data_IF_661826687095
#
_entry.id   IF_661826687095
#
_cell.length_a   1.000
_cell.length_b   1.000
_cell.length_c   1.000
_cell.angle_alpha   90.00
_cell.angle_beta   90.00
_cell.angle_gamma   90.00
#
_symmetry.space_group_name_H-M   'P 1'
#
loop_
_entity.id
_entity.type
_entity.pdbx_description
1 polymer ?
#
# COMPACT_ATOMS: atom_id res chain seq x y z
N UNK A 1 -92.01 10.50 12.43
CA UNK A 1 -90.68 9.50 13.23
C UNK A 1 -89.91 9.14 11.92
N UNK A 2 -88.51 9.39 12.05
CA UNK A 2 -87.44 9.25 11.17
C UNK A 2 -86.66 8.38 11.87
N UNK A 3 -86.24 6.85 11.66
CA UNK A 3 -85.38 6.07 12.53
C UNK A 3 -84.09 6.78 11.93
N UNK A 4 -83.15 6.96 12.14
CA UNK A 4 -81.49 7.01 11.26
C UNK A 4 -80.78 5.62 12.07
N UNK A 5 -80.14 4.94 11.40
CA UNK A 5 -79.72 3.69 11.05
C UNK A 5 -77.92 3.95 10.86
N UNK A 6 -77.17 4.25 12.14
CA UNK A 6 -75.67 4.57 12.01
C UNK A 6 -75.37 2.75 11.81
N UNK A 7 -75.00 3.07 9.94
CA UNK A 7 -73.36 2.16 9.92
C UNK A 7 -72.05 2.79 10.77
N UNK A 8 -71.53 1.30 11.29
CA UNK A 8 -70.28 1.58 11.99
C UNK A 8 -69.53 0.80 11.19
N UNK A 9 -68.91 1.37 9.94
CA UNK A 9 -67.38 0.83 9.08
C UNK A 9 -66.06 0.35 10.60
N UNK A 10 -65.71 -0.76 10.53
CA UNK A 10 -64.84 -1.32 10.91
C UNK A 10 -63.76 -1.67 10.67
N UNK A 11 -62.42 -0.26 10.31
CA UNK A 11 -61.48 -0.68 10.10
C UNK A 11 -60.53 -1.56 10.69
N UNK A 12 -60.29 -2.54 9.84
CA UNK A 12 -58.97 -3.39 10.35
C UNK A 12 -58.16 -3.30 9.70
N UNK A 13 -57.15 -2.92 11.10
CA UNK A 13 -55.79 -2.24 10.76
C UNK A 13 -54.97 -3.55 10.43
N UNK A 14 -54.23 -4.01 9.03
CA UNK A 14 -53.40 -4.74 8.76
C UNK A 14 -52.10 -4.21 9.15
N UNK A 15 -51.61 -4.61 10.23
CA UNK A 15 -50.01 -4.24 10.56
C UNK A 15 -49.57 -5.29 9.65
N UNK A 16 -49.02 -4.83 8.78
CA UNK A 16 -47.80 -5.79 8.34
C UNK A 16 -45.99 -5.45 8.47
N UNK A 17 -45.90 -6.46 9.25
CA UNK A 17 -44.80 -7.07 10.11
C UNK A 17 -43.69 -6.68 9.28
N UNK A 18 -43.00 -5.62 8.90
CA UNK A 18 -42.16 -5.88 7.84
C UNK A 18 -40.33 -6.18 8.85
N UNK A 19 -40.72 -7.72 8.87
CA UNK A 19 -39.45 -8.31 9.18
C UNK A 19 -38.12 -8.15 7.97
N UNK A 20 -37.52 -6.71 8.34
CA UNK A 20 -36.31 -6.29 8.52
C UNK A 20 -35.27 -7.92 8.52
N UNK A 21 -35.05 -8.47 7.22
CA UNK A 21 -34.42 -9.52 6.96
C UNK A 21 -32.49 -8.57 7.54
N UNK A 22 -32.23 -8.76 8.18
CA UNK A 22 -30.83 -7.88 8.75
C UNK A 22 -29.89 -9.02 8.19
N UNK A 23 -29.13 -8.69 6.96
CA UNK A 23 -28.49 -9.41 6.43
C UNK A 23 -27.19 -9.36 7.57
N UNK A 24 -27.17 -10.35 8.06
CA UNK A 24 -25.53 -10.27 9.09
C UNK A 24 -24.39 -9.95 8.16
N UNK A 25 -23.52 -8.83 8.29
CA UNK A 25 -22.73 -8.52 7.51
C UNK A 25 -21.70 -9.94 7.72
N UNK A 26 -21.52 -10.63 6.62
CA UNK A 26 -20.29 -11.60 6.68
C UNK A 26 -19.04 -10.99 7.26
N UNK A 27 -18.57 -12.06 8.49
CA UNK A 27 -17.29 -11.54 9.55
C UNK A 27 -16.23 -12.35 8.70
N UNK A 28 -15.82 -12.94 7.62
CA UNK A 28 -14.67 -14.37 7.48
C UNK A 28 -15.34 -15.28 7.91
N UNK A 29 -15.15 -16.50 7.33
CA UNK A 29 -15.51 -17.96 7.11
C UNK A 29 -14.57 -18.50 7.80
N UNK A 30 -14.77 -19.45 8.91
CA UNK A 30 -13.99 -20.41 9.70
C UNK A 30 -12.95 -20.58 9.41
N UNK A 31 -13.35 -21.61 8.25
CA UNK A 31 -12.43 -22.68 7.24
C UNK A 31 -12.14 -21.77 6.02
N UNK A 32 -11.14 -22.04 5.52
CA UNK A 32 -10.08 -21.64 4.30
C UNK A 32 -11.12 -22.17 2.88
N UNK A 33 -11.61 -23.32 3.09
CA UNK A 33 -12.15 -23.81 1.86
C UNK A 33 -13.22 -23.11 1.69
N UNK A 34 -14.16 -22.34 2.79
CA UNK A 34 -15.30 -21.28 2.50
C UNK A 34 -15.01 -19.96 2.52
N UNK A 35 -13.99 -19.64 2.20
CA UNK A 35 -13.44 -18.17 2.56
C UNK A 35 -14.13 -16.92 2.16
N UNK A 36 -14.44 -16.31 2.36
CA UNK A 36 -15.64 -15.14 1.90
C UNK A 36 -15.25 -14.30 1.53
N UNK A 37 -15.82 -14.20 0.07
CA UNK A 37 -15.76 -13.26 -1.04
C UNK A 37 -15.48 -12.24 -0.30
N UNK A 38 -14.53 -10.94 -0.94
CA UNK A 38 -14.69 -9.72 -0.75
C UNK A 38 -15.20 -8.93 -2.39
N UNK A 39 -15.61 -7.74 -2.42
CA UNK A 39 -15.76 -7.16 -3.43
C UNK A 39 -14.61 -6.18 -4.13
N UNK A 40 -13.57 -6.64 -4.24
CA UNK A 40 -12.37 -5.75 -4.38
C UNK A 40 -11.82 -4.58 -3.45
N UNK A 41 -11.88 -3.61 -3.72
CA UNK A 41 -11.72 -2.67 -2.30
C UNK A 41 -12.58 -1.90 -2.00
N UNK A 42 -12.05 -1.77 -0.35
CA UNK A 42 -13.05 -1.89 0.69
C UNK A 42 -13.32 -2.12 2.08
N UNK A 43 -13.57 -1.80 2.83
CA UNK A 43 -13.58 -2.40 4.28
C UNK A 43 -14.51 -3.09 4.46
N UNK A 44 -13.81 -4.54 5.27
CA UNK A 44 -14.59 -5.37 5.46
C UNK A 44 -15.08 -6.14 7.51
N UNK A 45 -15.82 -5.79 7.45
CA UNK A 45 -16.19 -6.44 8.65
C UNK A 45 -15.38 -7.96 9.19
N UNK A 46 -15.01 -7.92 10.51
CA UNK A 46 -14.13 -9.59 10.62
C UNK A 46 -14.54 -10.02 12.04
N UNK A 47 -15.01 -11.11 12.32
CA UNK A 47 -15.06 -11.47 13.75
C UNK A 47 -14.37 -12.75 14.04
N UNK A 48 -13.50 -13.33 14.82
CA UNK A 48 -12.76 -14.14 15.00
C UNK A 48 -13.25 -15.09 16.36
N UNK A 49 -14.36 -14.65 16.70
CA UNK A 49 -15.22 -14.95 17.92
C UNK A 49 -15.72 -16.16 17.72
N UNK A 50 -15.24 -17.72 18.52
CA UNK A 50 -15.67 -19.03 18.28
C UNK A 50 -14.73 -19.62 16.70
N UNK A 51 -14.08 -18.64 15.87
CA UNK A 51 -13.06 -19.67 15.20
C UNK A 51 -12.30 -20.55 16.01
N UNK A 52 -11.99 -21.60 14.96
CA UNK A 52 -10.85 -22.19 15.16
C UNK A 52 -9.80 -22.04 14.41
N UNK A 53 -8.67 -22.47 14.51
CA UNK A 53 -7.51 -22.01 13.90
C UNK A 53 -7.13 -23.30 13.15
N UNK A 54 -6.90 -23.28 11.65
CA UNK A 54 -7.26 -24.33 10.84
C UNK A 54 -6.53 -24.01 9.73
N UNK A 55 -5.81 -23.24 9.40
CA UNK A 55 -4.27 -22.43 8.86
C UNK A 55 -3.04 -22.90 9.94
N UNK A 56 -2.11 -23.17 8.43
CA UNK A 56 -0.89 -23.93 9.22
C UNK A 56 0.36 -22.66 9.58
N UNK A 57 1.00 -23.29 10.57
CA UNK A 57 2.45 -21.91 10.63
C UNK A 57 2.96 -21.69 9.39
N UNK A 58 3.64 -20.77 9.29
CA UNK A 58 4.45 -20.33 7.99
C UNK A 58 5.41 -19.62 9.23
N UNK A 59 6.80 -19.88 8.18
CA UNK A 59 8.17 -19.05 8.48
C UNK A 59 7.86 -17.48 8.39
N UNK A 60 7.20 -17.20 7.36
CA UNK A 60 6.73 -15.73 6.67
C UNK A 60 6.01 -15.02 7.87
N UNK A 61 5.47 -15.72 8.86
CA UNK A 61 4.71 -15.21 10.08
C UNK A 61 5.39 -15.72 11.12
N UNK A 62 6.71 -15.52 11.32
CA UNK A 62 7.47 -15.60 12.45
C UNK A 62 7.80 -14.48 13.50
N UNK A 63 7.12 -13.79 14.14
CA UNK A 63 7.28 -12.30 14.99
C UNK A 63 7.12 -12.88 16.64
N UNK A 64 7.94 -12.52 16.89
CA UNK A 64 8.54 -12.84 18.39
C UNK A 64 8.81 -14.44 18.58
N UNK A 65 8.59 -15.21 17.89
CA UNK A 65 8.81 -16.23 17.98
C UNK A 65 7.82 -17.63 17.59
N UNK A 66 6.57 -16.52 17.29
CA UNK A 66 5.31 -17.24 17.20
C UNK A 66 4.79 -17.08 15.19
N UNK A 67 4.77 -18.10 14.59
CA UNK A 67 4.30 -18.62 13.42
C UNK A 67 3.15 -18.76 13.30
N UNK A 68 2.43 -19.01 14.26
CA UNK A 68 1.04 -19.50 13.85
C UNK A 68 -0.08 -17.80 13.85
N UNK A 69 -0.63 -18.44 13.16
CA UNK A 69 -2.12 -17.21 13.41
C UNK A 69 -3.35 -17.96 14.11
N UNK A 70 -3.80 -17.30 15.01
CA UNK A 70 -4.72 -18.03 16.01
C UNK A 70 -6.10 -17.93 15.88
N UNK A 71 -6.81 -18.57 16.07
CA UNK A 71 -8.51 -18.09 15.33
C UNK A 71 -8.66 -17.93 14.31
N UNK A 72 -8.66 -18.07 13.54
CA UNK A 72 -8.44 -17.60 12.13
C UNK A 72 -9.70 -17.55 11.28
N UNK A 73 -10.34 -16.35 10.42
CA UNK A 73 -11.15 -16.52 9.51
C UNK A 73 -10.21 -15.85 8.20
N UNK A 74 -11.29 -16.14 7.16
CA UNK A 74 -10.39 -16.31 5.99
C UNK A 74 -11.53 -15.49 5.38
N UNK A 75 -10.96 -14.57 4.06
CA UNK A 75 -11.08 -13.97 3.15
C UNK A 75 -11.00 -14.43 1.65
N UNK A 76 -11.36 -14.36 0.26
CA UNK A 76 -10.80 -14.18 -1.16
C UNK A 76 -10.77 -12.67 -1.65
N UNK A 77 -9.83 -11.90 -2.24
CA UNK A 77 -9.84 -11.09 -2.37
C UNK A 77 -9.39 -11.06 -4.23
N UNK A 78 -10.33 -10.52 -4.93
CA UNK A 78 -9.62 -10.32 -6.63
C UNK A 78 -9.55 -9.12 -7.32
N UNK A 79 -8.16 -8.74 -7.19
CA UNK A 79 -7.27 -7.81 -7.38
C UNK A 79 -8.01 -7.07 -8.43
N UNK A 80 -8.64 -5.73 -8.69
CA UNK A 80 -8.96 -5.32 -9.50
C UNK A 80 -7.88 -4.45 -10.95
N UNK A 81 -7.13 -4.12 -9.96
CA UNK A 81 -5.66 -3.70 -11.22
C UNK A 81 -4.73 -4.31 -10.66
N UNK A 82 -3.55 -4.17 -11.42
CA UNK A 82 -1.74 -4.97 -10.75
C UNK A 82 -1.33 -3.71 -10.18
N UNK A 83 -1.33 -3.71 -8.73
CA UNK A 83 -0.87 -2.73 -8.19
C UNK A 83 -0.30 -3.14 -6.90
N UNK A 84 0.13 -2.39 -5.58
CA UNK A 84 0.47 -2.78 -4.60
C UNK A 84 -0.80 -2.84 -3.51
N UNK A 85 -1.02 -4.03 -2.81
CA UNK A 85 -2.62 -3.85 -1.91
C UNK A 85 -2.06 -3.76 -0.70
N UNK A 86 -2.64 -2.79 0.02
CA UNK A 86 -2.52 -2.95 1.63
C UNK A 86 -4.10 -3.74 2.47
N UNK A 87 -3.59 -4.52 2.99
CA UNK A 87 -4.80 -5.37 4.07
C UNK A 87 -4.69 -4.64 5.39
N UNK A 88 -5.25 -4.14 5.77
CA UNK A 88 -4.94 -3.19 7.57
C UNK A 88 -6.00 -3.24 8.26
N UNK A 89 -5.54 -3.54 9.49
CA UNK A 89 -6.58 -3.27 10.48
C UNK A 89 -6.62 -2.47 11.30
N UNK A 90 -5.67 -1.62 11.43
CA UNK A 90 -4.86 -0.81 12.03
C UNK A 90 -6.15 0.67 12.26
N UNK A 91 -6.10 0.64 13.63
CA UNK A 91 -6.91 1.80 14.33
C UNK A 91 -8.61 1.03 14.17
N UNK A 92 -8.30 0.10 13.81
CA UNK A 92 -10.08 -1.10 13.19
C UNK A 92 -10.75 -1.71 14.23
N UNK A 93 -9.43 -2.23 14.96
CA UNK A 93 -9.73 -3.25 16.07
C UNK A 93 -9.01 -3.08 17.49
N UNK A 94 -9.64 -3.53 18.56
CA UNK A 94 -9.38 -3.50 19.96
C UNK A 94 -8.19 -4.92 19.50
N UNK A 95 -8.70 -6.42 19.14
CA UNK A 95 -7.50 -7.42 18.36
C UNK A 95 -6.42 -7.21 18.25
N UNK A 96 -5.32 -7.65 19.02
CA UNK A 96 -3.73 -8.20 18.00
C UNK A 96 -3.85 -9.12 17.29
N UNK A 97 -3.92 -8.51 16.17
CA UNK A 97 -4.21 -8.78 14.69
C UNK A 97 -2.87 -9.66 14.13
N UNK A 98 -2.96 -10.38 13.32
CA UNK A 98 -1.85 -11.06 12.37
C UNK A 98 -2.48 -11.68 11.31
N UNK A 99 -1.73 -10.86 10.18
CA UNK A 99 -2.74 -11.36 8.13
C UNK A 99 -1.59 -11.76 7.63
N UNK A 100 -2.22 -12.94 6.83
CA UNK A 100 -0.68 -13.64 6.20
C UNK A 100 -2.11 -13.17 4.66
N UNK A 101 -1.29 -13.50 3.24
CA UNK A 101 -1.42 -12.95 2.32
C UNK A 101 -1.19 -14.89 1.58
N UNK A 102 -2.09 -15.47 0.99
CA UNK A 102 -1.58 -16.59 -0.06
C UNK A 102 -1.52 -15.76 -1.15
N UNK A 103 -1.10 -16.56 -2.66
CA UNK A 103 -0.82 -16.50 -3.95
C UNK A 103 -1.94 -16.84 -4.73
N UNK A 104 -2.88 -17.30 -4.21
CA UNK A 104 -3.79 -18.02 -4.86
C UNK A 104 -5.37 -18.35 -4.11
N UNK A 105 -6.00 -19.14 -4.44
CA UNK A 105 -7.58 -19.35 -3.96
C UNK A 105 -7.46 -20.90 -3.19
N UNK A 106 -6.47 -21.58 -3.26
CA UNK A 106 -5.99 -22.63 -2.39
C UNK A 106 -5.72 -22.58 -1.51
N UNK A 107 -5.96 -23.56 -0.16
CA UNK A 107 -5.56 -23.36 1.10
C UNK A 107 -4.14 -24.02 0.72
N UNK A 108 -3.71 -24.64 -0.30
CA UNK A 108 -2.03 -25.06 -0.14
C UNK A 108 -1.70 -24.13 -0.84
N UNK A 109 -1.65 -22.96 -0.78
CA UNK A 109 -0.97 -21.90 -1.98
C UNK A 109 0.07 -21.49 -0.71
N UNK A 110 0.77 -20.88 -1.38
CA UNK A 110 1.99 -20.37 -0.41
C UNK A 110 1.94 -18.87 0.08
N UNK A 111 1.83 -18.72 0.99
CA UNK A 111 2.05 -17.04 1.89
C UNK A 111 3.38 -16.47 1.25
N UNK A 112 2.29 -14.84 0.77
CA UNK A 112 3.30 -14.70 0.18
C UNK A 112 3.71 -13.26 0.46
N UNK A 113 2.85 -12.91 1.77
CA UNK A 113 3.20 -12.00 2.45
C UNK A 113 2.49 -12.28 4.25
N UNK A 114 2.72 -11.79 5.24
CA UNK A 114 2.46 -11.70 6.40
C UNK A 114 2.95 -10.92 7.09
N UNK A 115 2.56 -10.39 8.00
CA UNK A 115 2.70 -9.21 9.01
C UNK A 115 2.26 -9.13 10.58
N UNK A 116 2.76 -9.15 11.44
CA UNK A 116 2.07 -8.61 12.97
C UNK A 116 2.43 -7.08 13.03
N UNK A 117 1.74 -6.46 14.52
CA UNK A 117 2.22 -5.36 14.99
C UNK A 117 2.39 -3.99 14.61
N UNK A 118 2.01 -3.89 13.33
CA UNK A 118 2.50 -2.50 12.63
C UNK A 118 2.35 -1.37 12.75
N UNK A 119 1.17 -1.16 13.59
CA UNK A 119 0.42 -0.05 14.09
C UNK A 119 -0.06 -0.27 15.55
N UNK A 120 0.65 -0.68 16.39
CA UNK A 120 0.64 -1.42 17.57
C UNK A 120 -0.07 -2.67 17.80
N UNK A 121 -0.80 -3.22 18.49
CA UNK A 121 -1.05 -4.90 18.22
C UNK A 121 -2.07 -5.04 17.14
N UNK A 122 -1.92 -4.07 16.17
CA UNK A 122 -2.91 -4.34 15.12
C UNK A 122 -2.11 -4.49 13.43
N UNK A 123 -2.45 -4.78 12.50
CA UNK A 123 -1.44 -5.12 11.57
C UNK A 123 -2.04 -4.99 10.51
N UNK A 124 -0.65 -4.49 9.54
CA UNK A 124 -1.36 -3.96 7.72
C UNK A 124 -0.09 -4.85 7.30
N UNK A 125 -0.23 -5.13 6.03
CA UNK A 125 0.24 -6.27 5.54
C UNK A 125 0.27 -5.68 3.72
N UNK A 126 1.35 -5.79 3.00
CA UNK A 126 1.43 -4.89 1.90
C UNK A 126 1.89 -6.00 0.84
N UNK A 127 1.31 -6.30 -0.30
CA UNK A 127 1.45 -7.26 -1.24
C UNK A 127 1.54 -6.90 -2.58
N UNK A 128 2.59 -7.41 -4.10
CA UNK A 128 2.29 -7.26 -5.25
C UNK A 128 1.24 -7.89 -5.53
N UNK A 129 -0.09 -7.13 -6.32
CA UNK A 129 -1.25 -7.39 -6.81
C UNK A 129 -1.39 -7.66 -8.01
N UNK A 130 -1.92 -8.79 -8.96
CA UNK A 130 -2.00 -8.95 -10.55
C UNK A 130 -3.78 -8.81 -10.70
N UNK A 131 -3.70 -7.61 -11.83
CA UNK A 131 -5.21 -7.50 -12.47
C UNK A 131 -5.63 -8.85 -12.41
N UNK A 132 -7.05 -9.28 -12.13
CA UNK A 132 -7.88 -10.45 -11.99
C UNK A 132 -7.16 -11.69 -11.32
N UNK A 133 -6.34 -11.46 -11.09
CA UNK A 133 -6.04 -12.36 -10.24
C UNK A 133 -6.73 -12.51 -8.29
N UNK A 134 -6.79 -13.82 -8.31
CA UNK A 134 -6.95 -13.95 -6.64
C UNK A 134 -5.86 -14.60 -5.69
N UNK A 135 -6.77 -14.18 -4.14
CA UNK A 135 -5.70 -13.99 -3.42
C UNK A 135 -6.66 -14.50 -2.07
N UNK A 136 -6.09 -15.59 -1.29
CA UNK A 136 -6.68 -15.49 0.21
C UNK A 136 -5.83 -14.87 1.24
N UNK A 137 -6.60 -13.75 2.14
CA UNK A 137 -5.95 -13.48 3.03
C UNK A 137 -7.13 -14.22 4.25
N UNK A 138 -5.55 -14.89 5.42
CA UNK A 138 -5.88 -15.23 6.27
C UNK A 138 -6.03 -14.16 7.61
N UNK A 139 -6.56 -14.01 8.40
CA UNK A 139 -6.76 -13.18 9.17
C UNK A 139 -7.12 -14.16 10.98
N UNK A 140 -6.31 -13.48 11.51
CA UNK A 140 -6.59 -13.68 13.04
C UNK A 140 -5.93 -13.52 14.42
N UNK A 141 -5.64 -13.92 15.28
CA UNK A 141 -5.20 -13.37 16.43
C UNK A 141 -3.63 -13.31 16.34
N UNK A 142 -2.94 -12.92 17.23
CA UNK A 142 -1.41 -13.43 17.73
C UNK A 142 -1.18 -14.33 18.72
N UNK A 143 -2.36 -14.82 19.65
CA UNK A 143 -2.68 -15.42 20.78
C UNK A 143 -3.81 -16.28 20.83
N UNK A 144 -3.48 -17.66 21.18
CA UNK A 144 -4.38 -18.80 20.93
C UNK A 144 -5.94 -18.41 21.72
N UNK A 145 -5.63 -17.59 22.72
CA UNK A 145 -6.94 -17.19 23.68
C UNK A 145 -7.58 -15.60 23.21
N UNK A 146 -7.11 -14.90 22.41
CA UNK A 146 -7.78 -13.81 21.75
C UNK A 146 -8.60 -14.22 20.79
N UNK A 147 -10.18 -13.16 20.65
CA UNK A 147 -11.13 -13.16 20.51
C UNK A 147 -11.50 -11.66 19.73
N UNK A 148 -12.02 -11.46 19.39
CA UNK A 148 -12.88 -10.24 18.89
C UNK A 148 -13.19 -9.94 17.60
N UNK A 149 -13.59 -8.53 17.31
CA UNK A 149 -14.39 -8.23 16.43
C UNK A 149 -13.81 -6.67 15.54
N UNK A 150 -13.69 -6.26 14.26
CA UNK A 150 -13.22 -4.96 13.85
C UNK A 150 -13.85 -5.23 12.56
N UNK A 151 -13.44 -4.12 11.96
CA UNK A 151 -13.17 -4.16 10.29
C UNK A 151 -11.46 -4.45 9.69
N UNK A 152 -11.97 -4.77 8.32
CA UNK A 152 -10.23 -4.60 7.91
C UNK A 152 -10.41 -4.14 6.17
N UNK A 153 -9.45 -3.08 6.56
CA UNK A 153 -9.72 -2.40 4.57
C UNK A 153 -8.67 -3.07 3.79
N UNK A 154 -9.30 -2.95 2.51
CA UNK A 154 -8.35 -3.89 1.52
C UNK A 154 -8.33 -2.33 0.68
N UNK A 155 -7.22 -2.08 0.16
CA UNK A 155 -7.17 -0.64 -0.98
C UNK A 155 -5.41 -1.05 -1.13
N UNK A 156 -5.08 -0.01 -2.73
CA UNK A 156 -4.35 0.08 -3.12
C UNK A 156 -3.60 0.71 -2.09
N UNK A 157 -1.96 0.80 -2.27
CA UNK A 157 -1.15 1.89 -1.18
C UNK A 157 -1.29 3.15 -1.58
N UNK A 158 -1.30 3.68 -0.39
CA UNK A 158 -1.40 5.11 -0.14
C UNK A 158 -0.31 5.79 -0.58
N UNK A 159 0.51 6.53 -1.44
CA UNK A 159 1.22 6.97 -1.20
C UNK A 159 1.41 8.94 -0.57
N UNK A 160 1.99 8.85 0.18
CA UNK A 160 2.21 10.42 0.99
C UNK A 160 2.51 11.65 -0.18
N UNK A 161 3.13 11.36 -1.20
CA UNK A 161 3.16 11.90 -2.34
C UNK A 161 4.49 11.55 -3.21
N UNK A 162 4.21 11.87 -4.56
CA UNK A 162 4.91 11.89 -5.41
C UNK A 162 5.50 13.07 -6.64
N UNK A 163 6.78 12.17 -7.31
CA UNK A 163 6.96 13.38 -8.47
C UNK A 163 8.12 12.46 -8.87
N UNK A 164 7.39 13.44 -10.40
CA UNK A 164 8.70 12.32 -11.50
C UNK A 164 9.62 13.39 -11.53
N UNK A 165 11.25 13.13 -12.42
CA UNK A 165 11.95 14.14 -12.17
C UNK A 165 11.69 14.14 -13.97
N UNK A 166 11.51 15.14 -14.29
CA UNK A 166 11.44 15.56 -15.81
C UNK A 166 12.88 15.52 -16.83
N UNK A 167 13.87 15.69 -16.23
CA UNK A 167 14.85 15.15 -16.68
C UNK A 167 15.35 13.66 -16.79
N UNK A 168 15.00 13.20 -16.10
CA UNK A 168 15.53 11.27 -15.74
C UNK A 168 14.17 10.61 -16.30
N UNK A 169 12.70 11.10 -16.12
CA UNK A 169 11.77 10.51 -16.33
C UNK A 169 11.65 9.42 -14.95
N UNK A 170 12.40 9.46 -13.87
CA UNK A 170 12.69 8.73 -12.75
C UNK A 170 11.12 8.74 -12.19
N UNK A 171 10.42 8.72 -11.65
CA UNK A 171 9.34 8.37 -10.74
C UNK A 171 9.69 8.11 -9.09
N UNK A 172 9.39 9.00 -8.65
CA UNK A 172 9.50 8.73 -6.61
C UNK A 172 7.97 8.88 -5.95
N UNK A 173 8.02 8.04 -5.28
CA UNK A 173 7.02 7.96 -4.60
C UNK A 173 7.83 8.25 -2.62
N UNK A 174 6.49 8.62 -2.33
CA UNK A 174 6.71 8.03 -0.52
C UNK A 174 5.62 7.48 0.08
N UNK A 175 6.05 6.92 0.88
CA UNK A 175 5.09 6.40 2.47
C UNK A 175 5.74 6.51 3.52
N UNK A 176 4.89 6.52 4.50
CA UNK A 176 5.06 6.37 6.00
C UNK A 176 5.79 5.27 6.25
N UNK A 177 7.30 5.07 6.63
CA UNK A 177 8.57 4.36 6.67
C UNK A 177 8.05 4.14 8.38
N UNK A 178 8.61 2.17 8.57
CA UNK A 178 8.46 1.94 9.73
C UNK A 178 10.02 1.87 9.90
N UNK A 179 10.52 0.72 9.50
CA UNK A 179 12.30 0.55 9.70
C UNK A 179 12.63 0.81 8.10
N UNK A 180 13.84 0.76 8.08
CA UNK A 180 14.88 0.71 6.85
C UNK A 180 14.36 -0.31 6.13
N UNK A 181 14.73 -1.63 7.12
CA UNK A 181 14.88 -2.94 6.08
C UNK A 181 13.28 -2.97 5.67
N UNK A 182 12.61 -2.74 6.27
CA UNK A 182 10.70 -3.08 6.06
C UNK A 182 10.52 -2.18 4.79
N UNK A 183 11.03 -0.41 4.96
CA UNK A 183 11.04 0.81 4.07
C UNK A 183 11.69 -0.32 2.15
N UNK A 184 13.17 -0.85 2.48
CA UNK A 184 13.26 -1.20 1.23
C UNK A 184 12.63 -2.13 1.14
N UNK A 185 12.02 -3.04 1.28
CA UNK A 185 11.81 -4.43 1.08
C UNK A 185 10.13 -3.94 0.49
N UNK A 186 9.41 -2.88 0.85
CA UNK A 186 8.36 -2.28 0.07
C UNK A 186 9.21 -2.00 -1.25
N UNK A 187 10.28 -1.17 -1.62
CA UNK A 187 10.36 -0.64 -2.22
C UNK A 187 10.72 -1.84 -3.50
N UNK A 188 11.89 -2.34 -3.44
CA UNK A 188 11.93 -3.48 -4.16
C UNK A 188 10.49 -4.52 -4.53
N UNK A 189 9.52 -4.60 -3.40
CA UNK A 189 8.27 -5.21 -4.38
C UNK A 189 7.46 -4.13 -5.42
N UNK A 190 7.40 -2.72 -4.63
CA UNK A 190 7.07 -1.69 -5.91
C UNK A 190 7.75 -1.79 -7.23
N UNK A 191 8.96 -2.92 -7.49
CA UNK A 191 9.81 -2.97 -8.45
C UNK A 191 10.87 -1.56 -8.34
N UNK A 192 11.08 -1.37 -7.13
CA UNK A 192 12.28 -0.13 -6.96
C UNK A 192 13.10 -0.16 -5.88
N UNK A 193 13.78 0.56 -5.35
CA UNK A 193 14.98 0.70 -3.93
C UNK A 193 14.01 2.28 -3.36
N UNK A 194 14.65 2.42 -2.05
CA UNK A 194 15.10 3.52 -1.28
C UNK A 194 15.53 4.56 -2.44
N UNK A 195 15.21 5.94 -2.65
CA UNK A 195 15.58 6.34 -3.74
C UNK A 195 17.71 6.61 -3.25
N UNK A 196 17.98 6.50 -4.70
CA UNK A 196 20.23 6.91 -4.39
C UNK A 196 20.15 7.83 -4.75
N UNK A 197 21.08 8.85 -4.00
CA UNK A 197 21.10 10.00 -4.36
C UNK A 197 22.78 10.02 -4.86
N UNK A 198 22.62 10.29 -6.31
CA UNK A 198 23.76 10.59 -7.33
C UNK A 198 24.40 11.25 -7.57
N UNK A 199 23.84 12.65 -7.10
CA UNK A 199 24.54 14.29 -7.69
C UNK A 199 23.57 14.99 -6.39
N UNK A 200 23.97 16.47 -6.90
CA UNK A 200 23.28 17.54 -5.98
C UNK A 200 21.69 17.80 -6.69
N UNK A 201 21.93 17.77 -8.13
CA UNK A 201 20.15 17.90 -8.66
C UNK A 201 18.92 16.74 -8.13
N UNK A 202 19.79 15.54 -7.87
CA UNK A 202 18.51 14.79 -7.23
C UNK A 202 18.60 14.82 -5.81
N UNK A 203 19.34 15.24 -4.95
CA UNK A 203 19.64 15.65 -3.54
C UNK A 203 18.62 17.06 -3.32
N UNK A 204 18.70 17.93 -4.81
CA UNK A 204 17.53 19.30 -4.50
C UNK A 204 16.22 18.23 -4.94
N UNK A 205 16.29 17.64 -5.74
CA UNK A 205 14.28 17.53 -6.49
C UNK A 205 13.90 16.38 -5.33
N UNK A 206 14.63 15.60 -4.42
CA UNK A 206 14.43 15.05 -3.03
C UNK A 206 13.84 15.58 -2.32
N UNK A 207 14.96 16.43 -1.65
CA UNK A 207 14.26 17.70 -0.61
C UNK A 207 13.47 18.45 -1.02
N UNK A 208 13.32 19.15 -2.24
CA UNK A 208 12.25 19.63 -2.80
C UNK A 208 11.14 19.67 -2.47
N UNK A 209 10.76 18.17 -2.65
CA UNK A 209 9.69 17.39 -3.44
C UNK A 209 8.95 16.97 -2.00
N UNK A 210 9.98 15.85 -0.81
CA UNK A 210 9.57 15.08 0.07
C UNK A 210 10.18 15.28 1.45
N UNK A 211 11.10 16.65 1.17
CA UNK A 211 11.46 17.07 2.69
C UNK A 211 10.50 17.84 3.61
N UNK A 212 9.48 18.30 3.05
CA UNK A 212 8.63 18.80 3.36
C UNK A 212 6.84 18.50 2.55
N UNK A 213 6.21 17.63 3.70
CA UNK A 213 5.15 17.42 3.33
C UNK A 213 3.73 17.63 3.99
N UNK A 214 2.95 18.45 3.24
CA UNK A 214 1.88 18.88 4.03
C UNK A 214 2.24 20.23 5.46
N UNK A 215 2.93 20.89 4.59
CA UNK A 215 3.77 22.21 6.02
C UNK A 215 4.44 21.50 6.77
N UNK A 216 4.85 19.94 6.86
CA UNK A 216 5.89 19.61 7.94
C UNK A 216 7.32 18.68 7.36
N UNK A 217 7.96 19.25 8.00
CA UNK A 217 9.33 18.91 7.80
C UNK A 217 9.34 16.83 8.10
N UNK A 218 9.73 16.62 7.16
CA UNK A 218 10.44 14.66 7.39
C UNK A 218 11.40 14.45 7.54
N UNK A 219 11.41 13.09 8.09
CA UNK A 219 12.67 12.44 8.11
C UNK A 219 12.93 11.45 7.20
N UNK A 220 13.60 11.32 6.04
CA UNK A 220 13.56 10.26 4.85
C UNK A 220 14.38 9.87 4.93
N UNK A 221 13.72 8.15 4.72
CA UNK A 221 14.60 7.06 4.61
C UNK A 221 15.25 7.11 3.02
N UNK A 222 15.98 7.21 2.84
CA UNK A 222 17.04 7.06 1.80
C UNK A 222 17.82 5.69 1.52
N UNK A 223 18.01 5.07 0.42
CA UNK A 223 18.64 3.84 0.16
C UNK A 223 19.80 3.40 0.18
N UNK A 224 20.64 4.57 1.21
CA UNK A 224 22.75 4.70 1.61
C UNK A 224 22.35 3.54 2.92
N UNK A 225 23.66 2.24 2.91
CA UNK A 225 23.45 1.60 3.76
C UNK A 225 24.82 1.35 3.74
N UNK A 226 25.77 1.25 4.99
CA UNK A 226 26.41 0.77 5.40
C UNK A 226 26.47 -1.09 5.90
N UNK A 227 25.42 -1.38 6.28
CA UNK A 227 25.20 -3.21 7.04
C UNK A 227 25.95 -4.14 6.29
N UNK A 228 26.77 -4.64 7.10
CA UNK A 228 27.49 -5.73 7.11
C UNK A 228 29.20 -5.08 6.77
N UNK A 229 29.48 -4.12 6.58
CA UNK A 229 30.68 -3.38 6.81
C UNK A 229 30.84 -2.38 6.74
N UNK A 230 31.22 -1.62 8.23
CA UNK A 230 30.83 -0.77 8.55
C UNK A 230 32.20 0.69 7.95
N UNK A 231 31.42 1.70 7.70
CA UNK A 231 31.98 2.78 7.00
C UNK A 231 32.17 2.76 5.38
N UNK A 232 31.60 1.74 5.00
CA UNK A 232 31.10 1.16 3.53
C UNK A 232 30.13 1.29 3.02
N UNK A 233 29.67 2.53 3.01
CA UNK A 233 28.22 2.75 2.17
C UNK A 233 28.42 2.45 1.05
N UNK A 234 27.23 1.84 0.58
CA UNK A 234 26.41 1.80 -0.36
C UNK A 234 25.06 1.83 -0.99
N UNK A 235 24.84 2.41 -2.33
CA UNK A 235 23.22 2.17 -2.42
C UNK A 235 22.98 0.72 -2.61
N UNK A 236 21.57 0.55 -2.07
CA UNK A 236 20.66 -0.80 -1.96
C UNK A 236 20.51 -1.21 -3.64
N UNK A 237 20.34 0.03 -4.21
CA UNK A 237 20.62 -0.44 -5.95
C UNK A 237 21.03 -0.87 -6.45
N UNK A 238 22.07 -1.04 -5.87
CA UNK A 238 23.92 -1.41 -6.49
C UNK A 238 24.17 0.01 -7.20
N UNK A 239 23.97 0.82 -7.00
CA UNK A 239 24.31 2.24 -7.90
C UNK A 239 25.82 2.71 -7.61
N UNK A 240 26.42 3.51 -7.82
CA UNK A 240 27.64 3.89 -7.82
C UNK A 240 27.97 5.19 -6.59
N UNK A 241 28.17 5.00 -4.93
CA UNK A 241 28.29 5.92 -4.21
C UNK A 241 29.06 6.78 -4.33
N UNK A 242 28.95 8.21 -5.27
CA UNK A 242 29.99 9.08 -5.73
C UNK A 242 29.81 10.67 -4.94
N UNK A 243 28.28 10.95 -4.47
CA UNK A 243 27.87 12.12 -3.77
C UNK A 243 27.64 11.73 -2.58
N UNK A 244 27.56 12.41 -1.36
CA UNK A 244 27.26 12.09 -0.53
C UNK A 244 26.73 13.58 0.05
N UNK A 245 25.51 13.74 1.21
CA UNK A 245 25.68 15.16 2.01
C UNK A 245 25.44 14.89 3.17
N UNK A 246 26.45 14.45 3.66
CA UNK A 246 26.05 14.36 5.23
C UNK A 246 26.77 15.01 6.47
N UNK A 247 25.88 15.23 7.36
CA UNK A 247 25.96 16.81 8.37
C UNK A 247 27.09 16.33 9.06
N UNK A 248 27.76 17.70 9.61
CA UNK A 248 28.86 17.78 10.50
C UNK A 248 28.76 16.66 11.31
N UNK A 249 29.93 15.88 11.07
CA UNK A 249 30.16 15.40 12.62
C UNK A 249 29.50 13.23 11.82
N UNK A 250 28.61 13.65 11.26
CA UNK A 250 28.10 12.29 10.77
C UNK A 250 29.18 11.89 9.46
N UNK A 251 29.25 10.57 9.19
CA UNK A 251 28.43 9.62 9.59
C UNK A 251 28.99 8.77 10.90
N UNK A 252 28.37 8.99 12.11
CA UNK A 252 29.16 8.54 13.38
C UNK A 252 28.85 7.38 14.27
N UNK A 253 28.41 6.62 13.92
CA UNK A 253 27.98 5.29 14.17
C UNK A 253 27.16 4.99 15.53
N UNK A 254 27.14 6.23 15.94
CA UNK A 254 26.63 5.99 17.57
C UNK A 254 25.76 4.87 17.87
N UNK A 255 26.79 4.80 19.47
CA UNK A 255 25.83 3.19 19.79
C UNK A 255 26.69 1.93 18.63
N UNK A 256 27.39 2.15 17.89
CA UNK A 256 28.12 1.23 17.24
C UNK A 256 26.67 0.08 16.45
N UNK A 257 25.48 0.94 16.15
CA UNK A 257 24.46 0.44 15.68
C UNK A 257 23.71 1.28 14.34
N UNK A 258 24.41 2.49 14.07
CA UNK A 258 23.84 2.85 13.61
C UNK A 258 24.33 2.69 11.52
N UNK A 259 23.63 1.93 10.86
CA UNK A 259 23.56 1.63 9.38
C UNK A 259 22.95 2.17 8.11
N UNK A 260 21.87 2.45 8.55
CA UNK A 260 21.17 2.84 7.61
C UNK A 260 21.10 4.98 7.67
N UNK A 261 20.95 5.63 5.86
CA UNK A 261 21.16 7.18 6.24
C UNK A 261 19.67 7.45 5.90
N UNK A 262 19.32 8.57 6.65
CA UNK A 262 18.29 9.40 6.86
C UNK A 262 18.56 10.59 6.28
N UNK A 263 18.06 11.25 5.03
CA UNK A 263 17.85 12.77 4.97
C UNK A 263 16.76 13.46 5.72
N UNK A 264 17.71 14.73 6.38
CA UNK A 264 16.63 15.59 6.90
C UNK A 264 15.89 16.46 6.02
N UNK A 265 15.08 16.35 6.16
CA UNK A 265 13.85 17.64 5.68
C UNK A 265 13.75 18.74 5.75
N UNK A 266 14.13 19.56 6.64
CA UNK A 266 15.09 20.83 6.99
C UNK A 266 15.89 21.16 6.48
N UNK A 267 16.94 20.17 6.28
CA UNK A 267 18.02 21.03 5.38
C UNK A 267 19.07 20.22 4.41
N UNK A 268 18.26 19.22 4.11
CA UNK A 268 18.93 17.65 3.32
C UNK A 268 20.13 17.29 3.68
N UNK A 269 20.72 17.21 4.77
CA UNK A 269 21.74 16.56 5.05
C UNK A 269 21.59 14.81 5.80
N UNK A 270 22.40 14.36 5.70
CA UNK A 270 22.23 12.83 6.06
C UNK A 270 23.01 12.51 7.57
N UNK A 271 22.28 11.85 8.36
CA UNK A 271 22.80 11.46 9.09
C UNK A 271 22.34 9.41 9.48
N UNK A 272 23.31 8.94 10.05
CA UNK A 272 23.19 7.85 10.16
C UNK A 272 22.41 7.20 11.53
N UNK A 273 21.82 6.01 11.18
CA UNK A 273 20.68 5.59 12.41
C UNK A 273 20.53 4.30 12.19
N UNK A 274 19.99 3.73 13.77
CA UNK A 274 19.20 1.97 13.75
C UNK A 274 18.45 1.94 12.35
N UNK A 275 18.05 0.68 12.20
CA UNK A 275 16.93 0.50 11.54
C UNK A 275 15.95 0.72 12.10
N UNK A 276 15.34 0.81 13.28
CA UNK A 276 14.05 1.35 13.68
C UNK A 276 14.04 3.00 13.85
N UNK A 277 15.01 4.07 13.09
CA UNK A 277 15.01 5.18 13.09
C UNK A 277 14.90 6.34 14.77
N UNK A 278 15.68 5.52 15.76
CA UNK A 278 15.82 5.90 17.05
C UNK A 278 14.22 6.61 17.40
N UNK A 279 13.51 5.77 17.23
CA UNK A 279 11.95 6.09 17.59
C UNK A 279 10.99 7.34 16.91
N UNK A 280 11.67 8.08 15.42
CA UNK A 280 11.64 8.67 14.90
C UNK A 280 10.51 8.52 13.86
N UNK A 281 9.12 9.08 13.33
CA UNK A 281 8.56 9.01 12.31
C UNK A 281 8.93 9.29 10.90
N UNK A 282 9.81 8.39 10.02
CA UNK A 282 10.39 8.10 8.77
C UNK A 282 8.91 8.24 7.67
N UNK A 283 9.32 8.62 6.28
CA UNK A 283 8.91 8.86 5.29
C UNK A 283 9.46 7.63 4.56
N UNK A 284 9.95 6.97 3.82
CA UNK A 284 10.44 6.35 3.35
C UNK A 284 9.75 7.04 1.53
N UNK A 285 11.42 7.47 0.90
CA UNK A 285 11.58 7.66 -0.55
C UNK A 285 11.43 7.04 -1.09
N UNK A 286 10.96 6.18 -2.30
CA UNK A 286 10.89 5.02 -2.96
C UNK A 286 11.49 5.29 -4.28
N UNK A 287 12.53 5.20 -5.24
CA UNK A 287 13.16 5.59 -6.58
C UNK A 287 12.15 4.32 -6.84
N UNK A 288 11.62 4.51 -8.09
CA UNK A 288 10.60 3.60 -9.07
C UNK A 288 11.90 3.93 -10.54
N UNK A 289 12.16 3.10 -11.04
CA UNK A 289 12.40 2.94 -12.05
C UNK A 289 11.45 3.53 -13.36
N UNK A 290 12.19 5.23 -13.30
CA UNK A 290 10.86 5.06 -14.75
C UNK A 290 10.82 3.81 -15.38
N UNK A 291 9.48 3.99 -15.83
CA UNK A 291 9.03 2.39 -16.53
C UNK A 291 9.79 2.72 -17.62
N UNK A 292 11.11 1.34 -17.51
CA UNK A 292 12.32 1.98 -18.50
C UNK A 292 11.80 1.30 -19.59
N UNK A 293 11.47 2.19 -20.23
CA UNK A 293 11.56 2.15 -21.55
C UNK A 293 11.66 3.55 -21.83
N UNK A 294 12.19 4.02 -23.04
CA UNK A 294 12.05 5.35 -23.88
C UNK A 294 10.41 6.15 -23.59
N UNK A 295 10.78 7.40 -22.91
CA UNK A 295 9.43 8.12 -22.15
C UNK A 295 8.32 7.50 -22.97
N UNK A 296 7.02 6.83 -22.34
CA UNK A 296 6.15 6.49 -23.03
C UNK A 296 4.56 7.44 -22.44
N UNK A 297 5.26 8.66 -22.69
CA UNK A 297 4.22 9.47 -22.39
C UNK A 297 3.32 9.43 -22.53
N UNK A 298 2.49 8.66 -23.46
CA UNK A 298 1.23 8.10 -23.88
C UNK A 298 0.24 7.07 -22.73
N UNK A 299 1.24 6.31 -22.66
CA UNK A 299 0.73 4.90 -21.52
C UNK A 299 0.20 5.77 -19.73
N UNK A 300 -0.75 6.63 -20.59
CA UNK A 300 -1.93 7.16 -18.78
C UNK A 300 -1.92 5.87 -18.29
N UNK A 301 -2.28 4.90 -18.16
CA UNK A 301 -2.72 4.01 -16.82
C UNK A 301 -1.28 3.05 -16.54
N UNK A 302 -0.27 3.37 -17.35
CA UNK A 302 1.35 2.30 -16.70
C UNK A 302 1.32 1.51 -16.91
N UNK A 303 0.33 0.53 -17.50
CA UNK A 303 0.11 -0.62 -17.61
C UNK A 303 1.39 -1.30 -18.62
N UNK A 304 2.40 -0.42 -19.03
CA UNK A 304 3.76 -0.95 -20.17
C UNK A 304 3.13 -0.66 -21.72
N UNK A 305 1.41 -0.28 -21.68
CA UNK A 305 1.54 -0.33 -23.50
C UNK A 305 0.41 0.92 -23.71
N UNK A 306 0.37 1.73 -25.02
CA UNK A 306 -0.04 2.51 -25.06
C UNK A 306 -1.62 1.99 -25.67
N UNK A 307 -2.83 1.91 -25.32
CA UNK A 307 -4.13 1.30 -26.14
C UNK A 307 -5.14 2.34 -25.55
N UNK A 308 -6.28 1.59 -25.66
CA UNK A 308 -7.43 1.61 -25.85
C UNK A 308 -8.58 2.68 -24.17
N UNK A 309 -7.39 1.87 -23.43
CA UNK A 309 -7.60 2.79 -21.79
C UNK A 309 -7.03 4.14 -21.53
N UNK A 310 -5.46 4.52 -22.21
CA UNK A 310 -5.11 5.23 -22.55
C UNK A 310 -5.84 6.63 -23.42
N UNK A 311 -6.53 6.13 -24.27
CA UNK A 311 -6.96 6.58 -25.04
C UNK A 311 -8.43 7.38 -24.02
N UNK A 312 -8.91 6.43 -23.84
CA UNK A 312 -10.17 6.73 -22.99
C UNK A 312 -10.07 8.25 -21.52
N UNK A 313 -8.10 7.47 -21.02
CA UNK A 313 -8.01 8.48 -19.98
C UNK A 313 -7.89 9.94 -20.51
N UNK A 314 -6.88 9.92 -21.69
CA UNK A 314 -6.82 10.98 -22.07
C UNK A 314 -8.21 11.65 -22.69
N UNK A 315 -9.53 11.05 -23.05
CA UNK A 315 -10.39 12.04 -23.69
C UNK A 315 -11.40 11.97 -22.54
N UNK A 316 -11.28 11.52 -20.72
CA UNK A 316 -12.14 12.16 -19.97
C UNK A 316 -11.29 13.27 -19.38
N UNK A 317 -10.12 13.49 -19.66
CA UNK A 317 -9.23 15.08 -19.25
C UNK A 317 -9.27 16.03 -20.68
N UNK A 318 -9.87 15.46 -21.39
CA UNK A 318 -10.45 16.43 -22.67
C UNK A 318 -10.21 18.44 -22.40
N UNK A 319 -9.87 18.74 -22.80
CA UNK A 319 -9.50 20.44 -22.65
C UNK A 319 -8.87 20.71 -20.71
N UNK A 320 -8.47 19.95 -20.47
CA UNK A 320 -7.37 20.64 -19.10
C UNK A 320 -6.20 20.19 -19.16
N UNK A 321 -5.15 20.21 -18.14
CA UNK A 321 -3.95 19.92 -18.17
C UNK A 321 -3.43 18.25 -18.21
N UNK A 322 -4.71 17.89 -17.17
CA UNK A 322 -3.98 16.64 -17.09
C UNK A 322 -4.25 15.72 -18.25
N UNK A 323 -3.05 14.62 -17.76
CA UNK A 323 -2.73 14.01 -19.48
C UNK A 323 -2.41 14.57 -20.48
N UNK A 324 -2.28 15.62 -20.33
CA UNK A 324 -1.44 16.61 -21.66
C UNK A 324 0.04 16.16 -21.77
N UNK A 325 0.19 15.11 -23.01
CA UNK A 325 1.54 14.24 -22.94
C UNK A 325 2.43 15.58 -23.84
N UNK A 326 1.84 16.22 -24.86
CA UNK A 326 2.41 17.14 -25.43
C UNK A 326 3.22 18.50 -24.50
N UNK A 327 2.58 18.64 -23.41
CA UNK A 327 3.28 19.71 -22.06
C UNK A 327 3.15 21.41 -22.81
N UNK A 328 1.81 21.09 -23.68
CA UNK A 328 1.57 22.61 -24.38
C UNK A 328 0.57 23.17 -23.50
N UNK A 329 -0.26 22.78 -22.59
CA UNK A 329 -0.93 23.21 -21.43
C UNK A 329 -2.76 22.72 -21.90
N UNK A 330 -2.68 21.96 -22.07
CA UNK A 330 -3.64 21.37 -22.59
C UNK A 330 -3.99 20.05 -23.61
N UNK A 331 -5.14 19.07 -22.80
CA UNK A 331 -4.97 17.68 -23.84
C UNK A 331 -6.31 18.25 -24.77
N UNK A 332 -5.66 18.38 -26.21
CA UNK A 332 -5.95 18.31 -27.61
C UNK A 332 -5.83 17.55 -28.70
N UNK A 333 -6.03 17.45 -29.85
CA UNK A 333 -5.55 16.80 -30.23
C UNK A 333 -4.60 16.69 -30.91
N UNK A 334 -3.59 17.46 -30.38
CA UNK A 334 -1.85 17.11 -30.18
C UNK A 334 -1.70 15.80 -29.81
N UNK A 335 -1.97 15.75 -28.51
CA UNK A 335 -2.22 14.83 -27.75
C UNK A 335 -2.56 13.60 -28.37
N UNK A 336 -3.44 13.24 -28.55
CA UNK A 336 -4.31 11.83 -29.51
C UNK A 336 -3.37 11.38 -30.42
N UNK A 337 -2.47 12.81 -31.17
CA UNK A 337 -1.61 12.13 -32.33
C UNK A 337 -0.20 11.58 -31.32
N UNK A 338 0.61 12.07 -30.68
CA UNK A 338 1.04 11.60 -29.60
C UNK A 338 0.68 10.00 -29.43
N UNK A 339 -0.35 9.59 -28.43
CA UNK A 339 -1.00 9.04 -28.58
C UNK A 339 -0.89 7.88 -29.54
N UNK A 340 -1.75 7.95 -30.57
CA UNK A 340 -1.72 6.90 -31.45
C UNK A 340 -0.58 6.56 -32.22
N UNK A 341 0.31 7.68 -32.11
CA UNK A 341 1.88 7.53 -32.47
C UNK A 341 2.59 6.49 -31.91
N UNK A 342 2.23 6.09 -30.90
CA UNK A 342 2.72 5.45 -29.70
C UNK A 342 2.18 4.27 -29.19
N UNK A 343 1.16 3.58 -30.28
CA UNK A 343 0.38 2.84 -29.76
C UNK A 343 1.01 0.89 -30.00
N UNK A 344 1.10 0.83 -29.36
CA UNK A 344 1.45 -0.72 -28.66
C UNK A 344 1.96 -0.67 -27.21
N UNK A 345 2.86 -1.67 -27.40
CA UNK A 345 3.88 -2.11 -26.53
C UNK A 345 4.90 -1.05 -25.76
N UNK A 346 4.87 -0.32 -25.15
CA UNK A 346 6.26 0.97 -24.79
C UNK A 346 7.57 0.18 -24.71
N UNK A 347 8.15 1.03 -25.48
CA UNK A 347 9.89 0.06 -26.10
C UNK A 347 10.51 0.29 -24.95
#
# INVERSE_FOLDING_TARGET
MKRSTSVFLRFAAVTAALSSCAFAAAQGANDCASAQSTKGYGTYPFSNVGSTTDGLANVLCNFFGNQQIFNDVWFTFTAPESTIVDVSTCAQSTLDTKIAIYGGTDCASPVIACSDDNCSLQTKVSFSATAGQSYLIRMGAYGATNFGSGTMTIGPIAFLHEATDKSTGIRYVSVIGTTWTASEALAVSLGGHLASINDQAEQDFVLSNFGNIAGVDRRLWIGFTDFGSEGAFYWSDGSSAKYTNWNPGEPNNSGAVEHYAEMLGSNGKWNDLNDAGAGYVHVAVIELPGGGSTPCPADLDLDGNVGAADLATMLAYWGTDLADVTNDGMVDAADITVLLSAWGVCP
#
